data_IF_761843449019
#
_entry.id   IF_761843449019
#
_cell.length_a   1.000
_cell.length_b   1.000
_cell.length_c   1.000
_cell.angle_alpha   90.00
_cell.angle_beta   90.00
_cell.angle_gamma   90.00
#
_symmetry.space_group_name_H-M   'P 1'
#
loop_
_entity.id
_entity.type
_entity.pdbx_description
1 polymer ?
#
# COMPACT_ATOMS: atom_id res chain seq x y z
N UNK A 1 -3.01 -6.41 -28.31
CA UNK A 1 -4.44 -7.84 -28.70
C UNK A 1 -5.57 -7.26 -27.40
N UNK A 2 -6.73 -7.41 -28.47
CA UNK A 2 -8.16 -7.63 -27.27
C UNK A 2 -8.15 -9.03 -26.86
N UNK A 3 -8.92 -8.85 -25.55
CA UNK A 3 -9.14 -10.11 -24.95
C UNK A 3 -9.65 -11.17 -26.32
N UNK A 4 -11.05 -10.40 -26.78
CA UNK A 4 -11.62 -11.29 -27.73
C UNK A 4 -10.49 -11.88 -28.09
N UNK A 5 -10.04 -11.24 -29.64
CA UNK A 5 -8.87 -11.49 -30.62
C UNK A 5 -7.56 -12.86 -29.86
N UNK A 6 -7.50 -12.60 -28.31
CA UNK A 6 -6.76 -13.33 -27.68
C UNK A 6 -7.26 -15.13 -27.56
N UNK A 7 -8.63 -15.12 -26.99
CA UNK A 7 -9.23 -15.98 -27.06
C UNK A 7 -9.71 -16.60 -28.21
N UNK A 8 -9.80 -16.25 -28.97
CA UNK A 8 -10.27 -17.05 -30.80
C UNK A 8 -9.09 -17.62 -31.20
N UNK A 9 -8.00 -16.78 -31.26
CA UNK A 9 -6.75 -17.13 -31.76
C UNK A 9 -6.26 -18.58 -31.02
N UNK A 10 -6.37 -18.74 -29.39
CA UNK A 10 -5.99 -19.78 -28.67
C UNK A 10 -7.46 -20.71 -29.43
N UNK A 11 -8.68 -20.97 -28.83
CA UNK A 11 -9.22 -21.92 -29.23
C UNK A 11 -9.77 -22.29 -30.90
N UNK A 12 -8.56 -21.44 -32.03
CA UNK A 12 -7.95 -21.69 -32.96
C UNK A 12 -6.66 -23.04 -33.21
N UNK A 13 -5.83 -21.97 -32.16
CA UNK A 13 -4.88 -22.89 -31.94
C UNK A 13 -5.10 -24.29 -31.07
N UNK A 14 -6.02 -24.36 -30.40
CA UNK A 14 -6.73 -25.58 -29.74
C UNK A 14 -7.17 -26.71 -30.67
N UNK A 15 -7.67 -26.39 -31.67
CA UNK A 15 -8.83 -26.81 -32.30
C UNK A 15 -7.44 -27.49 -33.70
N UNK A 16 -6.47 -27.09 -33.75
CA UNK A 16 -5.25 -27.23 -34.54
C UNK A 16 -4.38 -28.68 -34.30
N UNK A 17 -5.14 -28.85 -33.08
CA UNK A 17 -3.78 -29.81 -31.91
C UNK A 17 -4.74 -31.39 -32.65
N UNK A 18 -4.85 -32.06 -33.52
CA UNK A 18 -5.30 -33.17 -33.74
C UNK A 18 -4.73 -34.48 -33.24
N UNK A 19 -3.44 -34.17 -33.58
CA UNK A 19 -2.49 -35.74 -33.19
C UNK A 19 -2.12 -36.00 -32.07
N UNK A 20 -2.00 -35.32 -31.32
CA UNK A 20 -1.51 -35.44 -29.70
C UNK A 20 -1.99 -34.12 -28.60
N UNK A 21 -3.27 -34.55 -28.37
CA UNK A 21 -4.10 -32.94 -27.87
C UNK A 21 -3.57 -33.37 -26.18
N UNK A 22 -3.11 -31.41 -25.90
CA UNK A 22 -2.24 -31.21 -24.42
C UNK A 22 -3.38 -31.82 -23.57
N UNK A 23 -2.94 -32.21 -22.48
CA UNK A 23 -3.97 -32.37 -21.18
C UNK A 23 -4.53 -31.04 -20.84
N UNK A 24 -5.84 -30.92 -20.36
CA UNK A 24 -6.48 -29.82 -19.69
C UNK A 24 -5.65 -29.23 -18.71
N UNK A 25 -5.18 -29.06 -18.03
CA UNK A 25 -4.32 -28.69 -17.31
C UNK A 25 -3.23 -27.33 -18.52
N UNK A 26 -2.75 -28.31 -18.98
CA UNK A 26 -1.70 -27.83 -19.56
C UNK A 26 -2.04 -26.50 -20.65
N UNK A 27 -3.60 -27.35 -21.51
CA UNK A 27 -3.80 -26.29 -22.24
C UNK A 27 -4.07 -24.89 -20.96
N UNK A 28 -4.57 -24.76 -19.59
CA UNK A 28 -5.22 -23.71 -19.13
C UNK A 28 -4.16 -23.07 -19.05
N UNK A 29 -3.19 -23.87 -18.49
CA UNK A 29 -2.02 -22.91 -17.63
C UNK A 29 -1.17 -22.41 -18.95
N UNK A 30 -1.05 -23.32 -20.12
CA UNK A 30 -0.54 -22.36 -21.78
C UNK A 30 -0.91 -20.91 -22.27
N UNK A 31 -2.89 -21.38 -21.47
CA UNK A 31 -3.57 -20.34 -22.14
C UNK A 31 -3.05 -18.94 -20.83
N UNK A 32 -3.45 -19.26 -19.31
CA UNK A 32 -3.26 -18.50 -18.50
C UNK A 32 -2.06 -17.18 -18.54
N UNK A 33 -0.80 -18.50 -18.68
CA UNK A 33 0.47 -17.61 -19.12
C UNK A 33 0.95 -17.00 -20.12
N UNK A 34 -0.08 -17.15 -21.16
CA UNK A 34 0.10 -16.42 -22.46
C UNK A 34 -0.47 -15.35 -22.17
N UNK A 35 -1.63 -15.05 -20.77
CA UNK A 35 -2.30 -13.46 -21.10
C UNK A 35 -1.07 -12.55 -20.41
N UNK A 36 -1.43 -11.28 -20.87
CA UNK A 36 -1.21 -9.85 -20.30
C UNK A 36 -1.05 -9.90 -18.53
N UNK A 37 -0.27 -9.58 -17.93
CA UNK A 37 -0.49 -9.65 -16.18
C UNK A 37 -1.44 -8.34 -16.28
N UNK A 38 -2.26 -8.73 -15.31
CA UNK A 38 -3.37 -8.03 -15.12
C UNK A 38 -4.62 -8.14 -14.22
N UNK A 39 -5.53 -7.48 -13.85
CA UNK A 39 -6.69 -7.86 -12.78
C UNK A 39 -7.29 -9.04 -13.49
N UNK A 40 -7.19 -9.16 -14.94
CA UNK A 40 -8.01 -10.59 -15.87
C UNK A 40 -7.03 -11.66 -15.28
N UNK A 41 -6.03 -11.74 -15.78
CA UNK A 41 -5.21 -12.95 -15.49
C UNK A 41 -5.14 -13.16 -13.62
N UNK A 42 -4.86 -12.28 -13.04
CA UNK A 42 -5.11 -12.59 -11.30
C UNK A 42 -6.41 -13.57 -11.20
N UNK A 43 -8.02 -13.12 -11.60
CA UNK A 43 -8.72 -13.42 -11.44
C UNK A 43 -8.82 -15.19 -12.21
N UNK A 44 -7.82 -15.51 -13.06
CA UNK A 44 -8.33 -16.87 -13.57
C UNK A 44 -7.25 -17.26 -13.21
N UNK A 45 -5.89 -17.19 -12.08
CA UNK A 45 -4.97 -18.09 -11.43
C UNK A 45 -5.71 -18.34 -9.96
N UNK A 46 -6.98 -17.51 -9.48
CA UNK A 46 -7.59 -17.49 -8.42
C UNK A 46 -8.67 -18.42 -8.64
N UNK A 47 -9.42 -18.78 -9.77
CA UNK A 47 -10.74 -19.12 -10.05
C UNK A 47 -10.34 -20.65 -10.32
N UNK A 48 -9.14 -20.74 -10.88
CA UNK A 48 -8.55 -22.18 -11.15
C UNK A 48 -9.32 -23.08 -11.76
N UNK A 49 -9.62 -22.34 -13.32
CA UNK A 49 -10.07 -23.37 -14.01
C UNK A 49 -10.24 -24.61 -14.57
N UNK A 50 -11.16 -25.88 -14.70
CA UNK A 50 -10.92 -26.72 -14.87
C UNK A 50 -10.52 -27.21 -16.64
N UNK A 51 -11.00 -26.02 -17.36
CA UNK A 51 -11.34 -26.55 -18.66
C UNK A 51 -10.91 -25.22 -19.77
N UNK A 52 -10.62 -25.29 -20.63
CA UNK A 52 -10.09 -24.27 -21.53
C UNK A 52 -11.22 -23.32 -21.81
N UNK A 53 -12.42 -23.90 -21.87
CA UNK A 53 -13.71 -22.83 -22.01
C UNK A 53 -14.24 -22.26 -20.88
N UNK A 54 -13.99 -22.94 -19.75
CA UNK A 54 -14.01 -22.34 -18.75
C UNK A 54 -13.19 -21.10 -18.29
N UNK A 55 -11.90 -21.05 -18.40
CA UNK A 55 -10.98 -20.31 -19.02
C UNK A 55 -11.52 -19.06 -19.51
N UNK A 56 -11.74 -19.41 -20.83
CA UNK A 56 -12.44 -18.43 -22.01
C UNK A 56 -13.61 -17.71 -21.73
N UNK A 57 -14.28 -18.36 -20.66
CA UNK A 57 -15.42 -17.29 -19.93
C UNK A 57 -15.56 -16.16 -19.11
N UNK A 58 -14.30 -17.28 -18.37
CA UNK A 58 -13.69 -16.21 -16.90
C UNK A 58 -13.39 -14.80 -17.43
N UNK A 59 -12.02 -14.81 -18.41
CA UNK A 59 -11.26 -14.06 -19.13
C UNK A 59 -11.94 -13.38 -20.02
N UNK A 60 -13.12 -13.24 -20.33
CA UNK A 60 -13.74 -12.45 -21.18
C UNK A 60 -14.41 -11.58 -20.35
N UNK A 61 -15.45 -12.25 -18.98
CA UNK A 61 -16.01 -11.67 -18.03
C UNK A 61 -15.55 -10.53 -17.35
N UNK A 62 -14.11 -10.94 -17.06
CA UNK A 62 -13.37 -10.24 -16.43
C UNK A 62 -12.97 -8.89 -16.99
N UNK A 63 -12.28 -8.99 -18.10
CA UNK A 63 -12.02 -8.51 -19.12
C UNK A 63 -13.27 -6.83 -19.61
N UNK A 64 -14.62 -7.30 -19.96
CA UNK A 64 -15.19 -6.55 -19.55
C UNK A 64 -15.72 -5.92 -18.41
N UNK A 65 -15.66 -6.38 -17.20
CA UNK A 65 -15.63 -6.00 -16.15
C UNK A 65 -14.68 -4.95 -15.48
N UNK A 66 -13.96 -5.32 -16.27
CA UNK A 66 -12.23 -4.00 -16.19
C UNK A 66 -12.27 -2.95 -16.97
N UNK A 67 -12.88 -3.33 -18.14
CA UNK A 67 -12.86 -1.96 -19.45
C UNK A 67 -14.10 -1.62 -18.66
N UNK A 68 -15.05 -1.71 -17.88
CA UNK A 68 -16.45 -0.98 -17.65
C UNK A 68 -16.08 -0.58 -16.74
N UNK A 69 -15.02 -0.57 -15.92
CA UNK A 69 -14.67 0.04 -14.59
C UNK A 69 -13.86 0.94 -14.88
N UNK A 70 -12.92 1.08 -16.24
CA UNK A 70 -11.96 1.91 -16.47
C UNK A 70 -13.06 3.26 -17.38
N UNK A 71 -14.08 2.45 -18.07
CA UNK A 71 -15.09 3.39 -18.89
C UNK A 71 -16.05 4.47 -18.04
N UNK A 72 -16.51 3.47 -16.90
CA UNK A 72 -17.06 4.79 -16.08
C UNK A 72 -16.47 5.55 -15.14
N UNK A 73 -16.32 6.91 -15.25
CA UNK A 73 -15.95 7.81 -13.98
C UNK A 73 -16.22 7.23 -12.97
N UNK A 74 -15.56 6.98 -11.58
CA UNK A 74 -15.65 7.09 -10.72
C UNK A 74 -16.10 8.10 -9.86
N UNK A 75 -16.63 8.72 -10.36
CA UNK A 75 -17.59 9.48 -9.15
C UNK A 75 -18.20 8.89 -8.03
N UNK A 76 -17.21 8.85 -7.15
CA UNK A 76 -17.53 8.48 -5.54
C UNK A 76 -18.45 9.40 -4.70
N UNK A 77 -19.81 9.86 -5.77
CA UNK A 77 -20.33 10.28 -4.49
C UNK A 77 -20.97 9.51 -3.61
N UNK A 78 -19.72 9.72 -2.21
CA UNK A 78 -20.11 9.20 -0.90
C UNK A 78 -20.85 10.31 -0.43
N UNK A 79 -22.30 9.80 -0.68
CA UNK A 79 -23.42 10.91 0.29
C UNK A 79 -22.45 10.91 1.69
N UNK A 80 -21.83 12.51 2.18
CA UNK A 80 -20.88 12.90 2.85
C UNK A 80 -22.24 12.62 3.87
N UNK A 81 -22.30 11.97 4.79
CA UNK A 81 -23.20 11.95 6.35
C UNK A 81 -22.89 13.59 6.55
N UNK A 82 -24.36 14.10 6.38
CA UNK A 82 -24.28 15.55 7.11
C UNK A 82 -23.28 15.92 8.31
N UNK A 83 -21.91 16.14 7.94
CA UNK A 83 -21.10 16.70 8.71
C UNK A 83 -21.88 18.05 9.20
N UNK A 84 -21.20 18.44 10.40
CA UNK A 84 -21.22 19.58 11.35
C UNK A 84 -21.04 20.95 10.12
N UNK A 85 -21.66 21.42 9.92
CA UNK A 85 -21.39 22.89 9.30
C UNK A 85 -20.49 23.42 8.97
N UNK A 86 -19.67 23.32 8.11
CA UNK A 86 -18.10 24.03 7.71
C UNK A 86 -17.92 25.19 8.05
N UNK A 87 -17.53 25.38 9.57
CA UNK A 87 -17.50 26.62 10.09
C UNK A 87 -16.76 27.96 9.27
N UNK A 88 -17.73 29.37 8.68
CA UNK A 88 -16.79 29.68 8.34
C UNK A 88 -15.76 30.41 8.58
N UNK A 89 -14.44 29.84 8.38
CA UNK A 89 -13.30 30.46 8.84
C UNK A 89 -13.30 31.49 8.13
N UNK A 90 -13.29 32.60 8.83
CA UNK A 90 -13.11 34.63 8.20
C UNK A 90 -11.49 34.13 7.61
N UNK A 91 -11.63 34.73 6.48
CA UNK A 91 -9.85 35.44 6.01
C UNK A 91 -9.56 35.74 6.77
N UNK A 92 -8.56 35.87 7.84
CA UNK A 92 -8.11 37.08 8.60
C UNK A 92 -7.35 37.88 7.75
N UNK A 93 -7.74 38.75 7.06
CA UNK A 93 -6.44 39.76 6.34
C UNK A 93 -5.89 40.27 7.84
N UNK A 94 -4.72 39.57 6.95
CA UNK A 94 -3.30 39.86 7.80
C UNK A 94 -3.18 41.28 7.35
N UNK A 95 -3.66 41.72 8.59
CA UNK A 95 -2.63 42.82 8.91
C UNK A 95 -1.82 43.18 9.25
N UNK A 96 -0.40 43.32 8.15
CA UNK A 96 1.13 43.31 8.02
C UNK A 96 1.51 43.19 9.59
N UNK A 97 2.45 42.11 9.31
CA UNK A 97 2.95 42.23 11.03
C UNK A 97 2.81 40.84 11.88
N UNK A 98 3.37 39.73 11.42
CA UNK A 98 4.31 38.75 12.33
C UNK A 98 3.57 37.46 12.97
N UNK A 99 3.33 36.71 12.12
CA UNK A 99 3.48 35.16 12.09
C UNK A 99 3.67 34.16 11.37
N UNK A 100 4.95 33.94 11.17
CA UNK A 100 5.18 32.91 10.10
C UNK A 100 4.83 31.45 10.30
N UNK A 101 3.52 31.07 9.52
CA UNK A 101 3.15 29.34 9.08
C UNK A 101 4.60 29.22 8.09
N UNK A 102 5.06 28.35 8.55
CA UNK A 102 6.12 27.72 7.98
C UNK A 102 5.56 26.60 6.94
N UNK A 103 5.38 26.32 5.86
CA UNK A 103 5.15 26.00 4.73
C UNK A 103 6.45 25.44 4.44
N UNK A 104 6.52 24.03 4.74
CA UNK A 104 8.00 23.51 4.28
C UNK A 104 7.49 23.16 2.51
N UNK A 105 8.42 24.40 2.45
CA UNK A 105 8.58 24.11 0.75
C UNK A 105 10.39 24.63 0.95
N UNK A 106 11.26 24.01 0.36
CA UNK A 106 12.97 23.57 0.31
C UNK A 106 13.43 24.59 -0.36
N UNK A 107 13.11 25.65 0.09
CA UNK A 107 14.23 27.35 -0.52
C UNK A 107 15.82 26.82 -0.08
N UNK A 108 16.34 26.06 -0.98
CA UNK A 108 17.51 25.91 -1.23
C UNK A 108 18.35 26.81 -1.04
N UNK A 109 18.10 28.40 -1.17
CA UNK A 109 18.71 29.70 -1.88
C UNK A 109 18.18 31.53 -0.96
N UNK A 110 17.50 30.76 0.23
CA UNK A 110 17.53 31.54 1.47
C UNK A 110 18.54 31.39 2.89
N UNK A 111 19.39 31.91 3.02
CA UNK A 111 20.78 31.75 4.21
C UNK A 111 20.00 32.03 5.62
N UNK A 112 18.90 32.00 5.67
CA UNK A 112 17.86 31.30 7.13
C UNK A 112 18.55 30.10 7.65
N UNK A 113 19.76 30.23 8.04
CA UNK A 113 21.02 29.18 9.02
C UNK A 113 19.64 28.39 9.60
N UNK A 114 19.58 26.81 9.28
CA UNK A 114 18.71 26.11 10.16
C UNK A 114 19.48 26.32 11.21
N UNK A 115 18.66 26.62 12.98
CA UNK A 115 19.28 26.39 14.46
C UNK A 115 19.13 25.47 14.62
N UNK A 116 19.98 25.03 15.62
CA UNK A 116 19.93 23.74 15.94
C UNK A 116 18.99 23.57 16.77
N UNK A 117 18.28 22.12 16.33
CA UNK A 117 17.35 21.74 17.42
C UNK A 117 17.13 21.69 18.85
N UNK A 118 18.43 21.62 19.25
CA UNK A 118 18.58 21.65 20.88
C UNK A 118 18.27 22.85 21.29
N UNK A 119 19.46 23.55 20.80
CA UNK A 119 19.53 24.91 21.58
C UNK A 119 19.07 26.24 20.63
N UNK A 120 18.73 25.93 19.66
CA UNK A 120 18.44 27.23 18.36
C UNK A 120 19.11 28.26 17.62
N UNK A 121 20.55 27.92 18.84
CA UNK A 121 21.55 28.96 17.70
C UNK A 121 21.56 27.61 16.36
N UNK A 122 22.02 28.79 15.29
CA UNK A 122 22.51 28.61 14.37
C UNK A 122 24.54 28.09 13.99
N UNK A 123 24.98 27.54 13.15
CA UNK A 123 26.46 27.23 13.05
C UNK A 123 26.52 25.94 13.50
N UNK A 124 25.33 24.87 13.79
CA UNK A 124 25.90 23.24 13.99
C UNK A 124 24.59 22.75 13.93
N UNK A 125 24.72 21.28 13.88
CA UNK A 125 23.56 20.59 14.12
C UNK A 125 23.02 19.66 15.57
N UNK A 126 22.09 19.51 15.17
CA UNK A 126 22.03 18.96 16.89
C UNK A 126 22.73 17.76 17.36
N UNK A 127 22.99 16.64 16.60
CA UNK A 127 24.33 15.87 16.43
C UNK A 127 25.50 16.80 17.20
N UNK A 128 26.21 17.89 17.07
CA UNK A 128 27.15 18.28 17.06
C UNK A 128 27.15 18.90 18.49
N UNK A 129 25.73 19.63 18.85
CA UNK A 129 25.43 20.36 20.12
C UNK A 129 26.02 20.19 21.26
N UNK A 130 26.90 20.83 21.78
CA UNK A 130 27.68 20.28 23.21
C UNK A 130 26.45 20.77 24.19
N UNK A 131 25.30 21.59 23.97
CA UNK A 131 23.91 21.69 25.28
C UNK A 131 23.73 20.39 25.66
N UNK A 132 23.69 20.12 26.60
CA UNK A 132 22.62 19.40 27.78
C UNK A 132 21.83 18.95 27.26
N UNK A 133 21.45 17.76 26.42
CA UNK A 133 20.31 16.93 26.17
C UNK A 133 19.36 17.26 27.22
N UNK A 134 18.24 17.56 26.86
CA UNK A 134 16.68 17.85 27.81
C UNK A 134 16.68 16.81 28.58
N UNK A 135 16.62 16.67 29.63
CA UNK A 135 16.70 15.63 31.09
C UNK A 135 15.15 15.44 30.64
N UNK A 136 14.62 13.90 30.19
CA UNK A 136 13.44 13.93 30.62
C UNK A 136 13.33 13.20 32.07
N UNK A 137 12.62 13.95 32.92
CA UNK A 137 12.57 13.75 34.45
C UNK A 137 10.72 13.17 34.43
N UNK A 138 11.04 12.12 34.42
CA UNK A 138 9.69 11.20 35.24
C UNK A 138 10.38 9.75 35.83
N UNK A 139 10.69 9.31 36.75
CA UNK A 139 10.59 9.01 38.05
C UNK A 139 10.24 7.91 38.39
N UNK A 140 11.42 7.55 38.85
CA UNK A 140 12.12 6.21 39.56
C UNK A 140 10.98 6.08 40.93
N UNK A 141 10.40 4.93 40.98
CA UNK A 141 10.01 4.10 41.88
C UNK A 141 11.06 3.36 42.43
N UNK A 142 12.09 3.76 43.51
CA UNK A 142 12.89 2.50 44.07
C UNK A 142 11.72 1.52 45.46
N UNK A 143 11.67 0.73 44.54
CA UNK A 143 11.73 -0.50 45.93
C UNK A 143 12.97 -1.67 45.45
N UNK A 144 14.22 -1.83 46.55
CA UNK A 144 14.38 -2.30 47.11
C UNK A 144 14.60 -3.42 47.37
N UNK A 145 15.43 -4.45 47.26
CA UNK A 145 16.43 -5.93 48.05
C UNK A 145 14.78 -6.56 48.33
N UNK A 146 14.89 -8.21 48.04
CA UNK A 146 16.24 -9.04 47.75
C UNK A 146 15.84 -10.50 46.94
N UNK A 147 17.18 -11.34 46.89
CA UNK A 147 17.01 -12.50 47.03
C UNK A 147 16.57 -13.13 45.35
N UNK A 148 18.36 -13.61 44.41
CA UNK A 148 18.18 -14.77 44.01
C UNK A 148 18.54 -16.34 44.49
N UNK A 149 18.05 -17.19 44.29
CA UNK A 149 18.76 -17.81 42.93
C UNK A 149 17.97 -19.48 42.46
N UNK A 150 18.45 -19.31 41.60
CA UNK A 150 18.68 -20.09 40.61
C UNK A 150 18.02 -21.72 40.56
N UNK A 151 16.69 -21.97 39.95
CA UNK A 151 17.09 -23.22 38.39
C UNK A 151 16.18 -23.87 38.15
N UNK A 152 15.95 -23.85 36.49
CA UNK A 152 15.00 -24.84 35.71
C UNK A 152 15.23 -26.46 36.44
N UNK A 153 14.63 -27.21 36.49
CA UNK A 153 14.43 -28.38 34.97
C UNK A 153 12.96 -28.57 34.24
N UNK A 154 13.06 -29.23 33.51
CA UNK A 154 11.90 -30.23 33.27
C UNK A 154 11.08 -31.07 33.67
N UNK A 155 9.87 -31.28 33.46
CA UNK A 155 9.24 -32.41 33.09
C UNK A 155 8.03 -32.66 32.81
N UNK A 156 7.61 -33.12 31.42
CA UNK A 156 6.39 -33.64 30.63
C UNK A 156 5.64 -34.48 31.64
N UNK A 157 4.26 -34.15 31.76
CA UNK A 157 3.30 -34.87 31.68
C UNK A 157 1.79 -34.66 31.27
N UNK A 158 1.55 -35.55 30.35
CA UNK A 158 -0.08 -35.82 29.90
C UNK A 158 -1.27 -35.59 31.03
N UNK A 159 -2.03 -34.81 30.36
CA UNK A 159 -3.61 -35.11 30.44
C UNK A 159 -4.78 -35.01 29.79
#
# INVERSE_FOLDING_TARGET
MAMRDYVQMARHLASCIITHPMDMYTQVNVFVGGMREGQTRLSLERAEPATLEEAFAIALREDFKVTEAYAKPSVVTVPRPSGPEPMEIDVIESSSDRRRVISHEGDARTGRQMGCFRCRKPGHRAAECLAPAPISVQEVDTHHEGDVPAARPRNCRDQ
#
